data_IF_282708141933
#
_entry.id   IF_282708141933
#
_cell.length_a   1.000
_cell.length_b   1.000
_cell.length_c   1.000
_cell.angle_alpha   90.00
_cell.angle_beta   90.00
_cell.angle_gamma   90.00
#
_symmetry.space_group_name_H-M   'P 1'
#
loop_
_entity.id
_entity.type
_entity.pdbx_description
1 polymer ?
#
# COMPACT_ATOMS: atom_id res chain seq x y z
N UNK A 1 6.52 -37.22 -46.73
CA UNK A 1 7.13 -36.94 -45.51
C UNK A 1 8.83 -36.77 -46.12
N UNK A 2 9.09 -35.33 -45.99
CA UNK A 2 10.56 -35.16 -45.93
C UNK A 2 11.01 -35.11 -44.72
N UNK A 3 12.26 -35.31 -43.98
CA UNK A 3 12.97 -35.28 -43.26
C UNK A 3 13.74 -34.02 -43.14
N UNK A 4 13.40 -33.45 -42.19
CA UNK A 4 14.04 -31.75 -41.73
C UNK A 4 15.36 -32.27 -41.47
N UNK A 5 16.39 -31.99 -42.32
CA UNK A 5 17.82 -31.72 -41.50
C UNK A 5 18.01 -30.77 -40.77
N UNK A 6 18.50 -30.95 -39.40
CA UNK A 6 18.94 -30.75 -38.43
C UNK A 6 20.32 -30.17 -38.46
N UNK A 7 20.38 -29.13 -39.99
CA UNK A 7 22.08 -29.22 -39.55
C UNK A 7 22.15 -27.72 -38.68
N UNK A 8 22.88 -28.40 -37.39
CA UNK A 8 23.71 -27.63 -36.73
C UNK A 8 24.54 -27.17 -37.27
N UNK A 9 25.02 -26.48 -37.75
CA UNK A 9 26.44 -25.41 -38.19
C UNK A 9 27.28 -25.51 -36.64
N UNK A 10 27.95 -26.06 -36.51
CA UNK A 10 29.24 -25.26 -35.46
C UNK A 10 29.82 -24.45 -35.32
N UNK A 11 29.49 -22.93 -35.38
CA UNK A 11 29.89 -21.52 -34.88
C UNK A 11 30.66 -21.95 -33.93
N UNK A 12 32.14 -22.16 -33.86
CA UNK A 12 32.82 -22.33 -32.41
C UNK A 12 33.66 -21.16 -31.85
N UNK A 13 32.50 -20.91 -30.74
CA UNK A 13 32.59 -19.53 -30.38
C UNK A 13 34.28 -19.38 -29.35
N UNK A 14 34.93 -19.01 -29.54
CA UNK A 14 36.29 -18.97 -28.86
C UNK A 14 36.01 -17.69 -27.64
N UNK A 15 36.43 -18.35 -26.71
CA UNK A 15 36.18 -17.34 -25.53
C UNK A 15 37.53 -17.28 -24.64
N UNK A 16 37.67 -15.83 -24.81
CA UNK A 16 39.33 -15.56 -24.15
C UNK A 16 39.53 -15.04 -22.98
N UNK A 17 38.35 -15.28 -21.94
CA UNK A 17 37.43 -14.46 -21.12
C UNK A 17 38.40 -15.82 -20.15
N UNK A 18 38.51 -15.31 -18.68
CA UNK A 18 38.81 -16.45 -17.62
C UNK A 18 37.49 -17.07 -17.03
N UNK A 19 37.41 -18.14 -17.24
CA UNK A 19 36.47 -19.24 -16.74
C UNK A 19 36.60 -18.54 -15.27
N UNK A 20 35.56 -17.81 -14.67
CA UNK A 20 34.68 -18.00 -12.70
C UNK A 20 34.05 -19.36 -12.38
N UNK A 21 34.58 -19.76 -11.76
CA UNK A 21 33.47 -20.75 -11.24
C UNK A 21 32.63 -20.40 -10.49
N UNK A 22 32.08 -19.04 -10.33
CA UNK A 22 30.88 -18.99 -9.57
C UNK A 22 29.72 -17.75 -10.49
N UNK A 23 29.68 -18.24 -11.52
CA UNK A 23 28.62 -17.84 -12.46
C UNK A 23 27.31 -18.31 -12.39
N UNK A 24 26.05 -18.12 -11.58
CA UNK A 24 24.62 -18.81 -11.45
C UNK A 24 24.29 -18.59 -13.15
N UNK A 25 23.98 -19.46 -13.63
CA UNK A 25 22.81 -20.07 -14.69
C UNK A 25 21.56 -18.83 -14.54
N UNK A 26 22.01 -17.73 -15.57
CA UNK A 26 20.82 -16.66 -15.42
C UNK A 26 19.63 -17.21 -16.33
N UNK A 27 18.81 -17.28 -15.58
CA UNK A 27 17.38 -17.42 -16.21
C UNK A 27 16.54 -15.95 -16.60
N UNK A 28 16.41 -15.12 -17.56
CA UNK A 28 16.71 -13.83 -17.98
C UNK A 28 14.90 -13.47 -17.41
N UNK A 29 14.27 -14.86 -17.82
CA UNK A 29 12.73 -14.63 -17.73
C UNK A 29 11.97 -14.84 -16.55
N UNK A 30 13.12 -15.35 -15.41
CA UNK A 30 12.90 -15.73 -13.55
C UNK A 30 12.19 -14.49 -13.38
N UNK A 31 12.39 -13.31 -13.23
CA UNK A 31 11.52 -12.81 -12.67
C UNK A 31 10.20 -12.09 -13.47
N UNK A 32 9.38 -12.44 -14.40
CA UNK A 32 8.28 -12.54 -14.80
C UNK A 32 7.86 -13.66 -14.28
N UNK A 33 8.19 -15.09 -14.89
CA UNK A 33 7.47 -15.95 -14.35
C UNK A 33 7.45 -16.37 -13.19
N UNK A 34 8.22 -16.38 -12.38
CA UNK A 34 7.96 -16.63 -10.26
C UNK A 34 6.93 -15.22 -10.33
N UNK A 35 7.01 -14.26 -10.64
CA UNK A 35 6.00 -13.18 -9.73
C UNK A 35 4.89 -13.10 -10.32
N UNK A 36 4.14 -14.10 -11.75
CA UNK A 36 3.32 -14.16 -12.19
C UNK A 36 2.57 -15.46 -11.55
N UNK A 37 3.68 -16.55 -11.31
CA UNK A 37 3.83 -17.74 -10.71
C UNK A 37 2.93 -17.59 -9.03
N UNK A 38 3.68 -16.60 -8.61
CA UNK A 38 2.97 -16.44 -6.88
C UNK A 38 1.75 -15.48 -7.05
N UNK A 39 1.29 -14.88 -7.83
CA UNK A 39 0.07 -14.25 -8.19
C UNK A 39 -1.31 -15.67 -8.56
N UNK A 40 -0.74 -16.56 -9.00
CA UNK A 40 -1.56 -17.49 -9.86
C UNK A 40 -1.86 -18.40 -8.32
N UNK A 41 -0.20 -18.96 -7.96
CA UNK A 41 -0.63 -19.99 -7.00
C UNK A 41 -1.00 -19.21 -5.50
N UNK A 42 -0.83 -17.78 -4.93
CA UNK A 42 -1.07 -17.41 -3.77
C UNK A 42 -1.55 -15.98 -3.69
N UNK A 43 -1.11 -15.01 -4.28
CA UNK A 43 -1.98 -13.91 -4.43
C UNK A 43 -3.29 -13.98 -4.53
N UNK A 44 -4.23 -14.49 -5.28
CA UNK A 44 -5.69 -14.27 -5.41
C UNK A 44 -5.87 -14.60 -4.25
N UNK A 45 -5.77 -15.99 -3.45
CA UNK A 45 -5.89 -16.21 -2.13
C UNK A 45 -6.06 -15.54 -1.40
N UNK A 46 -4.88 -14.83 -0.75
CA UNK A 46 -4.43 -13.63 0.09
C UNK A 46 -5.55 -12.59 -0.54
N UNK A 47 -5.86 -12.42 -1.34
CA UNK A 47 -6.94 -11.19 -2.02
C UNK A 47 -7.95 -11.45 -1.40
N UNK A 48 -8.74 -12.58 -1.90
CA UNK A 48 -9.79 -13.34 -1.68
C UNK A 48 -10.08 -13.17 0.10
N UNK A 49 -9.31 -13.82 0.72
CA UNK A 49 -9.27 -13.63 2.20
C UNK A 49 -8.86 -12.82 2.96
N UNK A 50 -9.02 -11.53 2.49
CA UNK A 50 -8.66 -9.65 3.07
C UNK A 50 -10.21 -9.92 2.75
N UNK A 51 -11.15 -10.09 1.91
CA UNK A 51 -12.73 -9.76 2.03
C UNK A 51 -13.52 -10.44 2.57
N UNK A 52 -12.64 -11.79 2.91
CA UNK A 52 -13.94 -13.17 3.65
C UNK A 52 -13.85 -12.91 5.22
N UNK A 53 -14.88 -13.28 5.78
CA UNK A 53 -15.78 -13.45 5.33
C UNK A 53 -16.80 -12.00 4.84
N UNK A 54 -17.68 -11.70 4.12
CA UNK A 54 -18.68 -10.52 3.92
C UNK A 54 -20.10 -10.57 4.58
N UNK A 55 -20.51 -10.17 4.88
CA UNK A 55 -21.68 -10.22 5.99
C UNK A 55 -22.70 -9.30 4.52
N UNK A 56 -24.21 -9.86 5.13
CA UNK A 56 -25.47 -8.87 4.79
C UNK A 56 -25.17 -7.69 5.36
N UNK A 57 -26.05 -6.50 4.65
CA UNK A 57 -26.04 -4.73 5.39
C UNK A 57 -26.45 -4.85 6.27
N UNK A 58 -27.57 -5.90 7.10
CA UNK A 58 -27.75 -5.72 8.73
C UNK A 58 -26.68 -6.82 9.61
N UNK A 59 -26.03 -7.78 9.13
CA UNK A 59 -24.86 -8.75 9.51
C UNK A 59 -25.72 -10.21 10.12
N UNK A 60 -26.99 -10.08 10.36
CA UNK A 60 -27.58 -10.78 10.70
C UNK A 60 -28.25 -11.56 9.85
N UNK A 61 -28.27 -11.97 8.48
CA UNK A 61 -29.05 -13.11 7.80
C UNK A 61 -28.08 -13.57 7.26
N UNK A 62 -27.10 -13.05 6.70
CA UNK A 62 -26.23 -14.03 5.47
C UNK A 62 -25.10 -13.93 5.77
N UNK A 63 -23.97 -14.70 5.68
CA UNK A 63 -22.66 -14.89 5.15
C UNK A 63 -22.03 -15.50 3.95
N UNK A 64 -21.05 -14.77 3.30
CA UNK A 64 -20.41 -15.86 2.63
C UNK A 64 -18.75 -15.50 2.65
N UNK A 65 -18.68 -16.38 2.90
CA UNK A 65 -17.29 -17.23 2.82
C UNK A 65 -16.73 -17.39 1.22
N UNK A 66 -15.48 -16.94 1.03
CA UNK A 66 -14.69 -17.39 -0.39
C UNK A 66 -13.47 -17.81 0.29
N UNK A 67 -13.51 -19.11 -0.03
CA UNK A 67 -12.28 -19.97 0.59
C UNK A 67 -10.91 -20.22 -0.83
N UNK A 68 -11.23 -21.69 -1.42
CA UNK A 68 -10.63 -22.02 -2.18
C UNK A 68 -10.66 -21.44 -3.62
N UNK A 69 -9.80 -21.19 -4.50
CA UNK A 69 -9.94 -20.92 -5.63
C UNK A 69 -9.42 -21.85 -6.83
N UNK A 70 -9.69 -21.93 -8.14
CA UNK A 70 -9.18 -22.78 -9.07
C UNK A 70 -8.84 -22.22 -10.54
N UNK A 71 -7.98 -21.88 -10.90
CA UNK A 71 -7.53 -21.44 -12.44
C UNK A 71 -8.11 -22.62 -13.61
N UNK A 72 -9.13 -22.46 -14.37
CA UNK A 72 -9.40 -23.54 -15.17
C UNK A 72 -8.21 -23.53 -16.69
N UNK A 73 -8.61 -24.28 -17.46
CA UNK A 73 -7.54 -24.42 -18.48
C UNK A 73 -7.80 -23.19 -19.72
N UNK A 74 -6.75 -22.71 -20.02
CA UNK A 74 -6.98 -21.77 -21.14
C UNK A 74 -8.04 -21.71 -22.06
N UNK A 75 -8.95 -21.12 -22.48
CA UNK A 75 -10.36 -21.29 -23.91
C UNK A 75 -9.37 -21.47 -24.81
N UNK A 76 -8.30 -21.06 -25.54
CA UNK A 76 -7.37 -21.38 -26.73
C UNK A 76 -6.25 -21.03 -26.42
N UNK A 77 -5.19 -20.98 -27.66
CA UNK A 77 -4.07 -21.46 -27.19
C UNK A 77 -3.22 -20.20 -27.99
N UNK A 78 -1.92 -19.67 -27.09
CA UNK A 78 -1.12 -18.28 -27.28
C UNK A 78 -1.40 -18.23 -29.23
N UNK A 79 -1.42 -18.83 -29.77
CA UNK A 79 -1.11 -19.24 -31.63
C UNK A 79 -2.26 -18.45 -31.92
N UNK A 80 -3.24 -19.41 -31.94
CA UNK A 80 -4.89 -19.28 -31.71
C UNK A 80 -5.63 -17.31 -31.71
N UNK A 81 -5.03 -17.15 -30.07
CA UNK A 81 -5.78 -16.21 -29.74
C UNK A 81 -4.71 -14.76 -30.37
N UNK A 82 -3.89 -14.82 -31.23
CA UNK A 82 -2.90 -14.36 -31.95
C UNK A 82 -3.80 -14.11 -33.01
N UNK A 83 -3.96 -15.18 -33.82
CA UNK A 83 -4.48 -15.32 -35.15
C UNK A 83 -6.31 -14.52 -35.49
N UNK A 84 -6.85 -15.18 -34.29
CA UNK A 84 -7.82 -14.61 -34.02
C UNK A 84 -8.34 -13.20 -33.42
N UNK A 85 -7.27 -12.62 -33.15
CA UNK A 85 -7.56 -11.36 -31.97
C UNK A 85 -8.15 -10.95 -30.78
N UNK A 86 -7.86 -12.39 -30.02
CA UNK A 86 -8.37 -12.86 -29.04
C UNK A 86 -7.50 -12.34 -27.79
N UNK A 87 -8.01 -12.43 -26.69
CA UNK A 87 -6.81 -12.47 -25.68
C UNK A 87 -6.68 -14.39 -24.58
N UNK A 88 -5.59 -14.55 -24.46
CA UNK A 88 -5.17 -15.87 -24.38
C UNK A 88 -4.96 -15.49 -22.32
N UNK A 89 -6.47 -16.26 -22.02
CA UNK A 89 -7.16 -16.29 -20.26
C UNK A 89 -7.50 -17.54 -20.25
N UNK A 90 -7.57 -17.66 -18.57
CA UNK A 90 -7.69 -18.83 -17.93
C UNK A 90 -9.14 -18.66 -17.19
N UNK A 91 -10.48 -19.33 -16.89
CA UNK A 91 -11.42 -18.71 -16.33
C UNK A 91 -11.18 -19.21 -15.08
N UNK A 92 -11.40 -18.27 -13.99
CA UNK A 92 -10.96 -17.99 -12.30
C UNK A 92 -12.41 -18.74 -11.63
N UNK A 93 -12.42 -19.67 -11.05
CA UNK A 93 -12.94 -20.20 -10.23
C UNK A 93 -13.17 -19.99 -8.65
N UNK A 94 -14.21 -19.41 -7.89
CA UNK A 94 -13.55 -19.55 -6.38
C UNK A 94 -14.92 -20.62 -5.70
N UNK A 95 -14.52 -21.03 -4.66
CA UNK A 95 -15.66 -21.78 -3.88
C UNK A 95 -16.39 -20.69 -2.93
N UNK A 96 -17.62 -20.77 -2.96
CA UNK A 96 -18.13 -19.91 -2.40
C UNK A 96 -19.43 -20.77 -1.57
N UNK A 97 -18.94 -20.28 -0.02
CA UNK A 97 -20.46 -20.73 1.37
C UNK A 97 -21.39 -19.84 1.97
N UNK A 98 -22.09 -20.02 1.22
CA UNK A 98 -23.90 -18.90 1.69
C UNK A 98 -23.74 -19.72 3.07
N UNK A 99 -23.72 -18.90 4.37
CA UNK A 99 -24.14 -19.51 5.32
C UNK A 99 -25.66 -18.55 5.51
N UNK A 100 -26.99 -19.04 5.66
CA UNK A 100 -27.62 -18.29 6.56
C UNK A 100 -27.58 -18.86 8.19
N UNK A 101 -27.47 -17.37 8.68
CA UNK A 101 -27.27 -17.62 10.08
C UNK A 101 -28.44 -17.54 10.86
N UNK A 102 -29.21 -17.66 10.47
CA UNK A 102 -30.81 -17.96 11.12
C UNK A 102 -30.97 -19.38 11.07
N UNK A 103 -30.71 -20.44 9.86
CA UNK A 103 -31.09 -21.39 9.57
C UNK A 103 -30.22 -22.38 9.82
N UNK A 104 -28.77 -21.89 10.17
CA UNK A 104 -27.06 -22.10 10.05
C UNK A 104 -27.24 -23.39 8.18
N UNK A 105 -27.84 -23.32 7.76
CA UNK A 105 -27.69 -23.61 6.38
C UNK A 105 -26.57 -23.20 5.47
N UNK A 106 -25.89 -24.37 5.22
CA UNK A 106 -24.62 -23.89 4.34
C UNK A 106 -24.73 -24.06 2.78
N UNK A 107 -24.99 -23.39 1.45
CA UNK A 107 -25.17 -23.66 0.44
C UNK A 107 -23.62 -23.36 -0.39
N UNK A 108 -22.98 -24.43 -0.43
CA UNK A 108 -21.76 -24.67 -1.21
C UNK A 108 -21.45 -24.89 -2.87
N UNK A 109 -21.28 -23.91 -3.78
CA UNK A 109 -21.08 -23.47 -5.29
C UNK A 109 -20.05 -23.29 -5.28
N UNK A 110 -19.23 -23.39 -6.65
CA UNK A 110 -18.16 -23.25 -6.76
C UNK A 110 -18.69 -22.22 -8.37
N UNK A 111 -18.39 -21.13 -8.10
CA UNK A 111 -19.03 -19.45 -9.24
C UNK A 111 -17.82 -19.24 -9.92
N UNK A 112 -18.04 -19.13 -11.48
CA UNK A 112 -17.16 -18.01 -11.81
C UNK A 112 -17.12 -17.15 -11.97
N UNK A 113 -15.77 -16.46 -11.04
CA UNK A 113 -15.34 -14.84 -11.03
C UNK A 113 -15.28 -14.08 -12.33
N UNK A 114 -14.67 -14.39 -13.17
CA UNK A 114 -13.94 -13.84 -14.08
C UNK A 114 -12.93 -14.53 -14.65
N UNK A 115 -12.59 -14.02 -16.03
CA UNK A 115 -11.27 -14.56 -16.79
C UNK A 115 -9.70 -14.05 -16.53
N UNK A 116 -8.74 -14.11 -16.48
CA UNK A 116 -7.49 -14.02 -15.60
C UNK A 116 -6.58 -14.46 -16.74
N UNK A 117 -6.04 -13.43 -17.71
CA UNK A 117 -5.13 -13.30 -18.39
C UNK A 117 -3.85 -14.10 -18.36
N UNK A 118 -3.40 -15.57 -19.01
CA UNK A 118 -2.55 -15.91 -19.03
C UNK A 118 -1.32 -15.59 -19.80
N UNK A 119 0.50 -15.92 -18.73
CA UNK A 119 1.07 -15.69 -19.23
C UNK A 119 1.45 -16.77 -20.46
N UNK A 120 2.38 -16.18 -20.88
CA UNK A 120 3.23 -17.11 -21.97
C UNK A 120 4.74 -18.07 -21.97
N UNK A 121 4.87 -18.92 -22.28
CA UNK A 121 6.57 -19.45 -21.95
C UNK A 121 7.37 -18.62 -22.09
N UNK A 122 7.27 -17.43 -22.80
CA UNK A 122 8.21 -16.16 -22.89
C UNK A 122 7.92 -14.93 -22.23
N UNK A 123 6.83 -14.88 -20.90
CA UNK A 123 7.04 -13.99 -20.11
C UNK A 123 5.84 -12.93 -20.78
N UNK A 124 5.61 -12.88 -21.37
CA UNK A 124 4.19 -11.98 -22.28
C UNK A 124 2.92 -12.21 -21.99
N UNK A 125 1.94 -11.43 -22.37
CA UNK A 125 0.72 -11.88 -22.61
C UNK A 125 0.11 -11.25 -23.79
N UNK A 126 -1.38 -12.03 -24.41
CA UNK A 126 -1.70 -12.19 -25.50
C UNK A 126 -2.82 -11.28 -24.94
N UNK A 127 -3.10 -9.82 -25.48
CA UNK A 127 -4.51 -9.35 -25.34
C UNK A 127 -4.50 -8.69 -26.32
N UNK A 128 -6.48 -9.14 -26.96
CA UNK A 128 -6.88 -8.76 -27.90
C UNK A 128 -6.27 -9.22 -29.07
N UNK A 129 -5.52 -9.94 -28.91
CA UNK A 129 -4.30 -10.75 -30.30
C UNK A 129 -2.97 -10.29 -30.40
N UNK A 130 -2.74 -9.33 -29.84
CA UNK A 130 -1.25 -8.35 -29.38
C UNK A 130 -0.75 -8.37 -28.30
N UNK A 131 0.79 -9.67 -28.40
CA UNK A 131 1.71 -10.20 -27.19
C UNK A 131 2.00 -8.60 -26.78
N UNK A 132 1.95 -8.24 -25.14
CA UNK A 132 2.53 -7.53 -24.34
C UNK A 132 3.06 -8.15 -23.98
N UNK A 133 4.18 -7.39 -22.96
CA UNK A 133 4.82 -7.24 -22.09
C UNK A 133 4.28 -6.00 -20.73
N UNK A 134 4.29 -6.93 -19.64
CA UNK A 134 4.38 -5.84 -18.49
C UNK A 134 5.42 -5.62 -17.40
N UNK A 135 5.79 -3.95 -17.78
CA UNK A 135 7.19 -3.66 -17.15
C UNK A 135 6.93 -3.54 -15.94
N UNK A 136 8.36 -4.47 -15.46
CA UNK A 136 8.37 -4.46 -13.70
C UNK A 136 8.32 -2.42 -13.07
N UNK A 137 7.83 -2.31 -12.16
CA UNK A 137 8.21 -0.60 -11.65
C UNK A 137 9.04 -0.26 -10.62
N UNK A 138 9.89 0.17 -10.90
CA UNK A 138 10.40 0.93 -9.38
C UNK A 138 9.73 1.50 -8.59
N UNK A 139 9.10 1.64 -7.40
CA UNK A 139 8.57 2.31 -6.72
C UNK A 139 9.40 2.89 -5.18
N UNK A 140 8.97 3.65 -4.80
CA UNK A 140 9.11 3.84 -3.25
C UNK A 140 8.60 2.85 -2.61
N UNK A 141 9.15 2.04 -1.50
CA UNK A 141 9.02 1.09 -0.51
C UNK A 141 8.09 1.87 0.22
N UNK A 142 7.13 1.03 1.02
CA UNK A 142 6.56 1.27 2.15
C UNK A 142 7.58 1.73 3.29
N UNK A 143 6.81 2.48 4.49
CA UNK A 143 7.48 3.02 5.63
C UNK A 143 7.19 3.97 5.89
N UNK A 144 8.07 4.84 6.50
CA UNK A 144 8.43 6.59 6.80
C UNK A 144 9.31 7.35 6.15
N UNK A 145 9.47 8.12 5.24
CA UNK A 145 10.66 9.36 4.82
C UNK A 145 10.38 10.17 5.11
N UNK A 146 11.46 10.76 5.61
CA UNK A 146 11.89 12.41 6.12
C UNK A 146 12.57 12.86 4.87
N UNK A 147 12.43 14.02 4.51
CA UNK A 147 12.78 14.74 3.22
C UNK A 147 13.30 16.57 3.98
N UNK A 148 13.84 17.41 2.98
CA UNK A 148 14.17 18.55 3.84
C UNK A 148 14.06 19.30 2.48
N UNK A 149 13.52 20.53 2.31
CA UNK A 149 13.17 21.06 1.09
C UNK A 149 13.62 22.74 1.93
N UNK A 150 14.55 23.74 1.07
CA UNK A 150 14.64 24.92 1.24
C UNK A 150 13.51 25.49 1.24
N UNK A 151 13.09 26.25 1.94
CA UNK A 151 11.82 27.86 1.28
C UNK A 151 12.41 28.81 0.50
N UNK A 152 12.12 28.84 -0.79
CA UNK A 152 12.57 29.80 -1.66
C UNK A 152 12.14 31.65 -1.05
N UNK A 153 11.18 31.49 -0.41
CA UNK A 153 11.13 33.03 -0.23
C UNK A 153 11.80 33.15 1.15
N UNK A 154 11.93 32.09 2.67
CA UNK A 154 12.83 32.60 3.60
C UNK A 154 13.94 32.07 3.87
N UNK A 155 14.00 31.36 2.94
CA UNK A 155 15.69 30.63 2.93
C UNK A 155 15.65 29.50 4.34
N UNK A 156 14.46 29.17 5.18
CA UNK A 156 14.69 28.00 5.87
C UNK A 156 13.85 27.02 5.28
N UNK A 157 14.69 25.62 6.29
CA UNK A 157 14.43 24.52 5.79
C UNK A 157 13.59 24.27 6.01
N UNK A 158 12.74 23.57 5.88
CA UNK A 158 11.07 23.14 5.62
C UNK A 158 11.66 21.37 5.62
N UNK A 159 10.58 20.58 6.00
CA UNK A 159 11.03 18.99 6.79
C UNK A 159 10.05 18.71 6.55
N UNK A 160 9.92 17.63 6.19
CA UNK A 160 8.51 17.09 5.60
C UNK A 160 8.52 15.19 5.69
N UNK A 161 7.56 14.97 6.48
CA UNK A 161 7.83 13.50 6.72
C UNK A 161 6.12 12.46 6.02
N UNK A 162 7.16 11.86 5.13
CA UNK A 162 5.72 10.78 4.25
C UNK A 162 5.72 9.72 5.00
N UNK A 163 4.66 9.12 5.59
CA UNK A 163 4.12 7.34 5.69
C UNK A 163 3.68 6.72 4.73
N UNK A 164 3.98 6.00 4.06
CA UNK A 164 3.69 5.06 2.73
C UNK A 164 3.54 3.45 3.24
N UNK A 165 2.18 3.33 3.00
CA UNK A 165 1.47 1.89 3.39
C UNK A 165 1.85 1.35 1.68
N UNK A 166 1.86 -0.11 1.58
CA UNK A 166 1.95 -0.21 0.94
C UNK A 166 0.33 -0.28 -0.25
N UNK A 167 -0.73 -0.74 0.68
CA UNK A 167 -2.19 -0.03 0.15
C UNK A 167 -3.14 0.50 1.68
N UNK A 168 -3.03 1.60 0.79
CA UNK A 168 -4.37 2.39 1.73
C UNK A 168 -3.52 3.92 1.71
N UNK A 169 -4.14 5.10 2.58
CA UNK A 169 -3.90 6.26 2.58
C UNK A 169 -2.38 6.53 2.78
N UNK A 170 -1.96 7.77 1.88
CA UNK A 170 -0.92 8.45 2.68
C UNK A 170 -0.88 9.50 3.78
N UNK A 171 0.15 9.29 4.37
CA UNK A 171 -0.39 10.47 5.59
C UNK A 171 1.36 12.07 5.16
N UNK A 172 1.40 13.11 5.06
CA UNK A 172 2.42 13.69 4.40
C UNK A 172 2.38 14.71 6.10
N UNK A 173 3.11 14.97 6.98
CA UNK A 173 3.31 15.68 7.71
C UNK A 173 4.64 17.06 7.54
N UNK A 174 4.51 18.25 7.57
CA UNK A 174 5.23 18.88 7.01
C UNK A 174 5.40 20.11 8.05
N UNK A 175 6.91 20.58 8.20
CA UNK A 175 6.74 22.14 9.26
C UNK A 175 6.79 23.01 7.73
N UNK A 176 6.01 24.01 8.50
CA UNK A 176 5.57 25.61 7.85
C UNK A 176 6.71 26.42 8.95
N UNK A 177 7.04 27.82 7.49
CA UNK A 177 7.82 28.91 8.03
C UNK A 177 7.30 29.55 9.25
N UNK A 178 6.40 29.26 9.26
CA UNK A 178 5.25 29.83 10.71
C UNK A 178 5.67 28.96 12.23
N UNK A 179 6.27 27.94 11.64
CA UNK A 179 6.81 27.07 12.83
C UNK A 179 5.79 26.24 13.16
N UNK A 180 4.81 25.82 12.15
CA UNK A 180 3.18 25.04 12.93
C UNK A 180 3.92 23.61 11.59
N UNK A 181 3.06 22.52 12.35
CA UNK A 181 3.10 21.63 11.34
C UNK A 181 1.57 21.13 10.79
N UNK A 182 1.61 20.74 9.56
CA UNK A 182 0.30 20.42 9.43
C UNK A 182 0.74 19.02 8.66
N UNK A 183 -1.03 18.68 8.32
CA UNK A 183 -0.77 16.85 7.71
C UNK A 183 -1.55 17.25 6.41
N UNK A 184 -1.16 16.08 5.59
CA UNK A 184 -2.38 15.96 4.44
C UNK A 184 -2.23 14.28 4.37
N UNK A 185 -3.49 14.06 4.10
CA UNK A 185 -4.07 12.54 3.50
C UNK A 185 -4.16 12.73 2.33
N UNK A 186 -3.70 11.62 1.48
CA UNK A 186 -3.36 11.30 -0.07
C UNK A 186 -3.38 12.54 -1.05
N UNK A 187 -2.50 13.99 -0.63
CA UNK A 187 -2.06 14.71 -1.63
C UNK A 187 -3.55 15.89 -1.52
N UNK A 188 -4.37 15.66 -0.81
CA UNK A 188 -5.45 16.50 -0.79
C UNK A 188 -5.43 18.22 0.22
N UNK A 189 -5.96 18.79 0.46
CA UNK A 189 -6.07 19.97 1.36
C UNK A 189 -5.26 19.43 2.42
N UNK A 190 -4.55 20.61 3.20
CA UNK A 190 -3.59 20.70 4.11
C UNK A 190 -4.53 21.09 5.55
N UNK A 191 -4.27 20.22 6.73
CA UNK A 191 -4.70 20.94 7.77
C UNK A 191 -3.91 20.79 8.95
N UNK A 192 -4.09 21.62 10.19
CA UNK A 192 -3.14 21.54 11.45
C UNK A 192 -2.83 19.95 11.73
N UNK A 193 -1.78 19.89 12.05
CA UNK A 193 -1.11 17.98 12.78
C UNK A 193 -1.79 18.09 14.73
N UNK A 194 -1.83 19.21 15.20
CA UNK A 194 -3.05 18.91 15.96
C UNK A 194 -4.27 18.08 15.58
N UNK A 195 -4.98 18.94 14.88
CA UNK A 195 -6.34 18.55 14.27
C UNK A 195 -6.63 17.04 14.38
N UNK A 196 -5.41 16.21 13.76
CA UNK A 196 -5.46 14.83 13.66
C UNK A 196 -5.07 14.29 14.56
N UNK A 197 -3.98 14.53 15.35
CA UNK A 197 -3.69 14.32 16.86
C UNK A 197 -4.98 14.14 17.62
N UNK A 198 -5.64 15.06 17.83
CA UNK A 198 -7.13 15.02 18.82
C UNK A 198 -8.51 14.16 17.98
N UNK A 199 -8.11 13.95 16.58
CA UNK A 199 -9.08 12.77 15.63
C UNK A 199 -8.44 11.10 15.79
N UNK A 200 -7.20 10.91 16.25
CA UNK A 200 -6.57 9.87 16.67
C UNK A 200 -7.21 9.14 18.49
N UNK A 201 -7.06 10.32 19.00
CA UNK A 201 -7.97 10.10 20.38
C UNK A 201 -7.06 10.76 21.40
N UNK A 202 -6.38 11.51 20.99
CA UNK A 202 -5.26 12.58 21.77
C UNK A 202 -5.32 14.01 21.71
N UNK A 203 -7.33 14.12 22.62
CA UNK A 203 -8.48 14.97 22.29
C UNK A 203 -7.58 16.11 23.19
N UNK A 204 -7.22 16.20 24.56
CA UNK A 204 -6.93 17.36 25.31
C UNK A 204 -5.50 17.77 24.93
N UNK A 205 -5.47 19.68 24.97
CA UNK A 205 -4.66 20.55 24.60
C UNK A 205 -3.44 20.14 25.28
N UNK A 206 -3.27 19.80 26.57
CA UNK A 206 -2.72 19.62 27.38
C UNK A 206 -1.95 18.10 27.16
N UNK A 207 -3.04 16.72 27.14
CA UNK A 207 -2.43 15.80 26.76
C UNK A 207 -1.38 15.84 25.71
N UNK A 208 -1.42 16.66 24.11
CA UNK A 208 -0.89 16.71 23.10
C UNK A 208 0.48 17.47 23.56
N UNK A 209 0.61 18.75 24.11
CA UNK A 209 1.96 19.09 25.00
C UNK A 209 2.81 17.84 25.34
N UNK A 210 2.05 16.94 26.61
CA UNK A 210 3.17 16.21 27.17
C UNK A 210 3.71 15.06 26.82
N UNK A 211 2.79 14.75 25.47
CA UNK A 211 3.33 13.46 24.38
C UNK A 211 4.67 14.10 23.36
N UNK A 212 4.55 15.86 23.22
CA UNK A 212 6.03 16.21 22.64
C UNK A 212 6.60 16.66 23.65
N UNK A 213 6.47 16.51 24.71
CA UNK A 213 7.22 17.94 25.82
C UNK A 213 8.60 17.33 25.56
N UNK A 214 9.52 16.00 25.57
CA UNK A 214 10.51 15.61 25.10
C UNK A 214 11.72 15.75 24.36
N UNK A 215 10.82 16.34 23.38
CA UNK A 215 11.62 16.75 21.93
C UNK A 215 11.60 18.02 21.78
N UNK A 216 10.54 18.89 22.63
CA UNK A 216 9.80 20.47 22.69
C UNK A 216 10.34 20.48 24.50
N UNK A 217 11.94 20.04 25.04
CA UNK A 217 11.64 21.24 26.00
C UNK A 217 11.41 22.35 25.52
N UNK A 218 11.15 23.54 27.73
CA UNK A 218 10.83 24.70 27.17
C UNK A 218 11.62 25.79 26.63
N UNK A 219 12.00 26.11 25.35
CA UNK A 219 13.14 26.58 24.63
C UNK A 219 11.85 27.30 23.60
N UNK A 220 12.87 28.43 22.98
CA UNK A 220 12.34 29.80 22.18
C UNK A 220 11.70 29.59 20.72
N UNK A 221 11.40 28.31 20.63
CA UNK A 221 10.29 27.72 19.16
C UNK A 221 10.12 26.08 19.64
N UNK A 222 8.47 25.91 20.24
CA UNK A 222 7.85 25.14 20.11
C UNK A 222 6.44 25.21 18.91
N UNK A 223 7.13 23.92 18.11
CA UNK A 223 5.83 23.26 16.92
C UNK A 223 4.54 23.17 17.30
N UNK A 224 4.50 22.38 18.61
CA UNK A 224 3.03 21.41 18.98
C UNK A 224 2.34 23.12 19.39
N UNK A 225 2.92 24.10 20.10
CA UNK A 225 2.35 24.68 20.89
C UNK A 225 1.66 25.78 19.62
N UNK A 226 2.57 26.43 18.77
CA UNK A 226 2.42 27.13 17.43
C UNK A 226 1.21 26.72 16.85
N UNK A 227 1.28 25.21 16.49
CA UNK A 227 0.08 24.79 15.79
C UNK A 227 -1.10 24.72 17.04
N UNK A 228 -1.14 24.57 17.95
CA UNK A 228 -2.47 24.65 18.56
C UNK A 228 -2.92 26.37 18.78
N UNK A 229 -1.77 26.93 18.67
CA UNK A 229 -2.52 28.57 18.70
C UNK A 229 -3.15 28.78 17.50
N UNK A 230 -2.86 28.04 16.40
CA UNK A 230 -3.50 27.93 15.26
C UNK A 230 -5.16 27.11 15.30
N UNK A 231 -4.76 26.16 16.10
CA UNK A 231 -6.27 24.79 16.14
C UNK A 231 -7.20 25.40 16.38
N UNK A 232 -8.28 26.49 15.80
CA UNK A 232 -9.61 26.30 15.94
C UNK A 232 -10.57 25.26 16.57
N UNK A 233 -10.38 24.09 16.55
CA UNK A 233 -10.73 22.92 16.55
C UNK A 233 -10.08 22.31 18.28
N UNK A 234 -10.84 22.33 18.92
CA UNK A 234 -10.96 21.57 20.78
C UNK A 234 -11.37 20.79 20.69
N UNK A 235 -12.02 19.52 20.14
CA UNK A 235 -12.67 18.73 20.64
C UNK A 235 -12.43 17.26 19.08
N UNK A 236 -12.53 15.89 19.74
CA UNK A 236 -12.35 14.87 18.81
C UNK A 236 -13.54 14.94 17.52
N UNK A 237 -14.44 15.38 18.13
CA UNK A 237 -15.60 15.85 16.73
C UNK A 237 -15.63 16.39 15.84
N UNK A 238 -15.39 17.37 16.41
CA UNK A 238 -14.82 18.47 15.92
C UNK A 238 -14.15 18.18 14.73
N UNK A 239 -13.03 17.35 15.19
CA UNK A 239 -11.71 17.58 14.44
C UNK A 239 -11.62 16.50 13.29
N UNK A 240 -12.77 15.62 13.68
CA UNK A 240 -13.08 14.37 12.59
C UNK A 240 -13.84 14.87 11.66
N UNK A 241 -15.00 15.89 11.96
CA UNK A 241 -15.69 16.67 11.23
C UNK A 241 -14.68 17.44 9.86
N UNK A 242 -13.92 18.57 10.68
CA UNK A 242 -12.76 19.37 9.65
C UNK A 242 -12.46 18.06 8.73
N UNK A 243 -11.61 16.99 9.12
CA UNK A 243 -10.84 16.29 8.10
C UNK A 243 -11.57 15.39 7.36
N UNK A 244 -12.81 15.18 7.85
CA UNK A 244 -14.11 15.05 6.73
C UNK A 244 -14.23 15.58 5.36
N UNK A 245 -14.77 17.38 5.90
CA UNK A 245 -14.86 18.20 5.24
C UNK A 245 -13.75 18.30 4.11
N UNK A 246 -11.95 18.29 4.06
CA UNK A 246 -11.11 18.36 4.02
C UNK A 246 -10.98 17.64 2.88
N UNK A 247 -11.16 15.95 2.86
CA UNK A 247 -11.32 15.01 2.08
C UNK A 247 -12.41 14.83 1.58
N UNK A 248 -13.52 15.17 1.70
CA UNK A 248 -15.05 14.80 0.87
C UNK A 248 -15.75 16.30 0.64
N UNK A 249 -15.38 17.01 -0.20
CA UNK A 249 -15.72 18.93 -0.12
C UNK A 249 -17.18 18.10 -1.02
N UNK A 250 -18.60 18.84 0.05
CA UNK A 250 -19.50 18.78 -0.61
C UNK A 250 -20.28 17.92 0.21
N UNK A 251 -20.13 16.32 0.20
CA UNK A 251 -20.56 15.38 0.91
C UNK A 251 -21.45 15.93 2.76
N UNK A 252 -22.43 15.13 2.32
CA UNK A 252 -23.27 15.50 3.95
C UNK A 252 -22.63 14.65 4.99
N UNK A 253 -23.04 15.65 6.28
CA UNK A 253 -21.92 15.15 7.22
C UNK A 253 -22.73 14.15 8.48
N UNK A 254 -22.22 12.96 8.76
CA UNK A 254 -22.99 12.34 9.67
C UNK A 254 -21.77 11.94 10.54
N UNK A 255 -21.94 12.49 11.80
CA UNK A 255 -20.79 11.85 12.96
C UNK A 255 -20.28 10.44 13.07
N UNK A 256 -21.52 9.37 12.79
CA UNK A 256 -20.95 8.35 13.05
C UNK A 256 -20.13 7.95 11.81
N UNK A 257 -20.91 7.48 10.68
CA UNK A 257 -20.42 7.46 9.52
C UNK A 257 -18.74 8.20 9.34
N UNK A 258 -18.63 9.48 9.49
CA UNK A 258 -17.48 10.49 9.58
C UNK A 258 -16.37 9.15 10.70
N UNK A 259 -16.78 8.97 11.82
CA UNK A 259 -16.20 8.16 12.56
C UNK A 259 -15.68 6.99 12.23
N UNK A 260 -16.59 5.95 11.61
CA UNK A 260 -15.91 4.80 11.06
C UNK A 260 -15.54 4.42 9.81
N UNK A 261 -15.44 5.86 8.75
CA UNK A 261 -14.69 6.06 7.78
C UNK A 261 -13.08 6.59 8.23
N UNK A 262 -13.16 7.58 9.13
CA UNK A 262 -11.77 7.73 9.36
C UNK A 262 -10.86 6.84 10.08
N UNK A 263 -11.82 5.97 11.65
CA UNK A 263 -10.95 4.36 11.60
C UNK A 263 -10.75 3.76 11.01
N UNK A 264 -11.53 3.65 9.76
CA UNK A 264 -11.56 2.61 8.54
C UNK A 264 -10.65 3.08 7.94
N UNK A 265 -9.72 4.04 7.67
CA UNK A 265 -8.88 4.78 6.80
C UNK A 265 -7.30 4.14 7.24
N UNK A 266 -7.33 3.98 8.42
CA UNK A 266 -5.75 3.90 8.99
C UNK A 266 -5.79 3.01 9.25
N UNK A 267 -6.54 2.52 10.93
CA UNK A 267 -6.68 1.67 11.58
C UNK A 267 -7.25 0.31 11.55
N UNK A 268 -7.77 0.01 10.40
CA UNK A 268 -8.51 -1.22 9.66
C UNK A 268 -7.81 -1.96 8.59
N UNK A 269 -6.94 -3.20 9.61
CA UNK A 269 -6.42 -4.48 8.68
C UNK A 269 -6.86 -4.74 6.77
N UNK A 270 -8.50 -4.56 6.84
CA UNK A 270 -8.64 -4.86 5.42
C UNK A 270 -8.43 -3.16 4.73
N UNK A 271 -8.25 -2.12 5.17
CA UNK A 271 -7.80 -1.12 4.46
C UNK A 271 -6.94 -0.56 4.41
N UNK A 272 -5.80 -0.68 5.03
CA UNK A 272 -4.38 -0.07 5.43
C UNK A 272 -3.54 -1.22 5.89
N UNK A 273 -2.33 -1.16 5.35
CA UNK A 273 -1.02 -2.36 5.63
C UNK A 273 -0.12 -1.73 4.66
N UNK A 274 0.77 -1.62 5.89
CA UNK A 274 2.04 -1.19 5.40
C UNK A 274 3.21 -2.18 5.47
N UNK A 275 2.39 -3.54 4.98
CA UNK A 275 3.52 -4.57 4.98
C UNK A 275 4.59 -5.24 5.95
N UNK A 276 5.21 -6.06 5.97
CA UNK A 276 5.78 -6.33 6.44
C UNK A 276 7.73 -5.47 6.63
N UNK A 277 7.71 -5.11 5.77
CA UNK A 277 9.12 -4.69 5.16
C UNK A 277 8.31 -2.65 5.93
N UNK A 278 7.70 -2.41 5.20
CA UNK A 278 6.81 -0.91 5.82
C UNK A 278 6.98 -0.68 7.29
N UNK A 279 6.96 -2.12 8.05
CA UNK A 279 6.43 -2.08 9.13
C UNK A 279 8.13 -2.07 10.10
N UNK A 280 9.01 -2.76 9.23
CA UNK A 280 10.30 -3.02 9.86
C UNK A 280 11.27 -1.37 9.77
N UNK A 281 11.07 -0.93 8.37
CA UNK A 281 11.45 0.12 8.02
C UNK A 281 10.98 1.46 9.25
N UNK A 282 9.69 1.12 9.57
CA UNK A 282 9.02 2.31 10.37
C UNK A 282 9.80 2.10 12.03
N UNK A 283 9.87 0.76 12.19
CA UNK A 283 10.64 0.40 13.24
C UNK A 283 12.06 0.89 13.84
N UNK A 284 12.62 0.43 12.84
CA UNK A 284 14.45 1.03 12.53
C UNK A 284 14.54 2.51 12.20
N UNK A 285 13.38 3.44 12.10
CA UNK A 285 14.21 4.39 11.62
C UNK A 285 13.35 5.07 12.75
N UNK A 286 12.34 4.76 13.80
CA UNK A 286 11.73 5.56 14.88
C UNK A 286 12.30 5.23 15.99
N UNK A 287 13.80 4.20 15.94
CA UNK A 287 13.62 3.66 16.77
C UNK A 287 14.58 4.40 18.16
N UNK A 288 14.12 4.89 19.34
CA UNK A 288 14.49 5.98 20.22
C UNK A 288 13.65 7.10 20.58
N UNK A 289 13.23 6.97 19.48
CA UNK A 289 12.27 8.29 19.19
C UNK A 289 11.38 8.48 20.45
N UNK A 290 11.20 9.91 21.37
CA UNK A 290 10.38 9.97 22.43
C UNK A 290 8.85 9.96 21.76
N UNK A 291 7.84 8.83 22.85
CA UNK A 291 6.99 8.43 22.65
C UNK A 291 6.49 7.58 20.86
N UNK A 292 7.56 6.85 20.72
CA UNK A 292 7.35 6.01 19.93
C UNK A 292 7.87 4.49 20.72
N UNK A 293 6.54 3.45 20.17
CA UNK A 293 6.66 2.07 20.75
C UNK A 293 6.60 1.50 19.50
N UNK A 294 8.02 0.23 19.42
CA UNK A 294 7.96 -0.53 18.15
C UNK A 294 6.35 -1.50 18.04
N UNK A 295 5.89 -1.38 16.93
CA UNK A 295 4.92 -2.35 17.11
C UNK A 295 5.01 -3.18 16.46
N UNK A 296 4.43 -4.58 15.94
CA UNK A 296 4.45 -5.88 14.84
C UNK A 296 3.25 -5.99 14.23
N UNK A 297 2.42 -4.05 14.41
CA UNK A 297 1.10 -4.44 13.45
C UNK A 297 1.20 -4.22 12.07
N UNK A 298 0.86 -4.43 11.25
CA UNK A 298 0.64 -4.51 9.72
C UNK A 298 -0.10 -2.59 9.72
N UNK A 299 -0.87 -2.25 10.16
CA UNK A 299 -1.71 -0.87 10.58
C UNK A 299 -0.86 -0.12 11.38
N UNK A 300 -0.89 1.33 11.09
CA UNK A 300 -0.61 2.21 11.48
C UNK A 300 -0.87 2.46 13.18
N UNK A 301 -0.07 2.63 14.08
CA UNK A 301 -0.30 2.91 15.79
C UNK A 301 -0.53 4.63 16.37
N UNK A 302 -1.31 4.77 17.38
CA UNK A 302 -0.98 6.14 17.61
C UNK A 302 0.53 6.74 17.72
N UNK A 303 1.08 5.48 18.39
CA UNK A 303 2.66 6.03 18.38
C UNK A 303 3.47 5.76 17.27
N UNK A 304 3.04 5.20 16.24
CA UNK A 304 3.78 5.59 14.97
C UNK A 304 3.39 7.06 14.34
N UNK A 305 2.90 7.88 14.66
CA UNK A 305 1.85 9.08 14.25
C UNK A 305 2.99 9.65 14.94
N UNK A 306 2.96 9.95 16.69
CA UNK A 306 3.52 10.46 17.41
C UNK A 306 5.03 10.53 17.42
N UNK A 307 5.63 9.66 17.13
CA UNK A 307 7.14 9.18 16.96
C UNK A 307 7.70 9.60 15.42
N UNK A 308 6.41 9.67 14.33
CA UNK A 308 7.14 10.43 13.36
C UNK A 308 6.32 12.20 13.28
N UNK A 309 6.08 12.59 14.01
CA UNK A 309 5.96 13.91 14.42
C UNK A 309 7.17 14.23 15.31
N UNK A 310 7.17 13.51 16.14
CA UNK A 310 8.30 13.58 16.78
C UNK A 310 10.08 14.16 16.57
N UNK A 311 9.78 13.05 15.23
CA UNK A 311 11.31 13.15 14.60
C UNK A 311 11.12 14.62 13.59
N UNK A 312 10.21 14.47 12.82
CA UNK A 312 10.17 15.38 12.19
C UNK A 312 10.55 16.93 13.01
N UNK A 313 9.97 17.35 14.21
CA UNK A 313 10.18 17.87 15.33
C UNK A 313 11.85 18.29 15.33
N UNK A 314 12.47 17.00 15.99
CA UNK A 314 14.01 17.11 16.03
C UNK A 314 14.96 17.54 14.84
N UNK A 315 14.43 17.18 13.67
CA UNK A 315 14.99 17.38 12.25
C UNK A 315 14.72 18.42 12.19
N UNK A 316 14.15 19.38 12.27
CA UNK A 316 13.63 20.50 12.98
C UNK A 316 14.30 21.68 13.99
N UNK A 317 14.90 21.08 14.68
CA UNK A 317 16.04 21.19 15.35
C UNK A 317 17.25 21.19 15.82
N UNK A 318 17.82 20.10 14.32
CA UNK A 318 19.27 20.24 13.85
C UNK A 318 19.70 18.63 13.88
N UNK A 319 18.60 18.09 14.39
CA UNK A 319 19.06 16.51 14.34
C UNK A 319 19.16 16.24 12.54
N UNK A 320 20.05 15.53 12.60
CA UNK A 320 20.52 14.56 10.99
C UNK A 320 19.81 13.68 10.87
N UNK A 321 19.42 13.31 10.09
CA UNK A 321 18.33 12.00 9.39
C UNK A 321 17.66 12.27 8.25
N UNK A 322 17.52 13.12 7.44
CA UNK A 322 16.94 13.06 6.28
C UNK A 322 17.39 12.30 5.24
N UNK A 323 16.43 11.54 4.14
CA UNK A 323 16.33 10.53 3.79
C UNK A 323 16.51 10.89 2.18
N UNK A 324 17.43 10.18 1.32
CA UNK A 324 17.61 10.13 0.09
C UNK A 324 16.69 9.04 -0.60
N UNK A 325 15.67 9.85 -1.04
CA UNK A 325 14.46 9.26 -1.54
C UNK A 325 14.80 8.18 -2.94
N UNK A 326 16.03 8.78 -3.74
CA UNK A 326 16.65 8.09 -4.64
C UNK A 326 17.22 7.40 -4.76
N UNK A 327 17.97 6.94 -3.57
CA UNK A 327 19.01 6.04 -3.12
C UNK A 327 17.65 4.26 -3.21
N UNK A 328 18.50 3.08 -3.68
CA UNK A 328 17.90 1.68 -4.14
C UNK A 328 16.68 1.49 -2.85
N UNK A 329 18.02 1.76 -1.68
CA UNK A 329 17.74 0.86 -0.69
C UNK A 329 16.28 1.50 -0.03
N UNK A 330 15.76 2.83 -0.17
CA UNK A 330 14.14 2.85 -0.71
C UNK A 330 13.63 3.19 -1.38
N UNK A 331 13.77 2.22 -2.74
CA UNK A 331 13.10 2.01 -4.01
C UNK A 331 12.43 0.03 -3.70
N UNK A 332 11.75 0.22 -4.29
CA UNK A 332 11.51 -1.17 -4.37
C UNK A 332 11.24 -1.79 -5.98
N UNK A 333 11.20 -3.50 -5.96
CA UNK A 333 10.93 -3.43 -8.08
C UNK A 333 9.39 -4.26 -7.16
N UNK A 334 8.60 -3.53 -8.05
CA UNK A 334 6.93 -4.22 -8.06
C UNK A 334 7.24 -4.75 -9.38
N UNK A 335 7.19 -6.33 -9.19
CA UNK A 335 6.93 -6.87 -10.30
C UNK A 335 5.36 -7.21 -11.07
N UNK A 336 5.27 -7.89 -11.72
CA UNK A 336 3.87 -7.97 -12.63
C UNK A 336 2.48 -8.93 -11.77
N UNK A 337 3.16 -10.05 -11.10
CA UNK A 337 2.25 -10.07 -10.39
C UNK A 337 1.47 -9.54 -9.15
N UNK A 338 2.40 -8.86 -8.16
CA UNK A 338 1.85 -7.95 -7.44
C UNK A 338 1.23 -6.62 -7.73
N UNK A 339 1.74 -5.80 -9.00
CA UNK A 339 0.46 -5.08 -10.09
C UNK A 339 -0.36 -5.51 -10.66
N UNK A 340 -0.78 -6.85 -11.09
CA UNK A 340 -1.79 -7.49 -11.37
C UNK A 340 -3.03 -7.32 -9.55
N UNK A 341 -2.47 -8.48 -9.23
CA UNK A 341 -2.79 -8.63 -8.00
C UNK A 341 -3.47 -7.24 -7.34
N UNK A 342 -2.45 -6.06 -6.75
CA UNK A 342 -3.25 -5.25 -6.33
C UNK A 342 -4.16 -3.91 -6.80
N UNK A 343 -3.37 -3.99 -8.18
CA UNK A 343 -3.98 -2.42 -9.24
C UNK A 343 -5.35 -2.84 -9.52
N UNK A 344 -5.26 -4.70 -10.21
CA UNK A 344 -6.97 -4.68 -11.24
C UNK A 344 -7.46 -5.78 -10.30
N UNK A 345 -6.78 -7.19 -9.70
CA UNK A 345 -7.91 -7.96 -9.04
C UNK A 345 -8.33 -7.64 -7.50
N UNK A 346 -7.65 -6.75 -6.67
CA UNK A 346 -8.01 -6.77 -5.22
C UNK A 346 -9.10 -4.96 -5.73
N UNK A 347 -8.72 -4.50 -6.75
CA UNK A 347 -9.52 -3.46 -7.08
C UNK A 347 -11.40 -4.11 -7.39
N UNK A 348 -10.90 -4.77 -7.89
CA UNK A 348 -12.08 -5.53 -8.50
C UNK A 348 -13.14 -6.42 -7.70
N UNK A 349 -12.45 -7.09 -6.84
CA UNK A 349 -12.93 -7.81 -5.51
C UNK A 349 -13.47 -7.03 -4.34
N UNK A 350 -12.82 -6.14 -3.93
CA UNK A 350 -13.56 -4.94 -3.19
C UNK A 350 -14.61 -4.27 -3.47
N UNK A 351 -14.84 -4.54 -5.00
CA UNK A 351 -16.06 -3.93 -5.81
C UNK A 351 -16.96 -4.76 -5.64
N UNK A 352 -16.42 -6.17 -5.75
CA UNK A 352 -17.71 -7.18 -5.62
C UNK A 352 -17.95 -7.38 -3.90
N UNK A 353 -17.05 -7.28 -3.03
CA UNK A 353 -17.90 -7.26 -1.48
C UNK A 353 -18.82 -6.09 -1.42
N UNK A 354 -18.99 -5.06 -1.81
CA UNK A 354 -19.77 -3.93 -1.80
C UNK A 354 -20.82 -4.51 -2.71
#
# INVERSE_FOLDING_TARGET
>A
MAKADKNTDHITREDWGRKYPVLLELDLLSLQKESYKWFEDRGIGEILSEISPVDDFTGKNWNLELKDYRIGKPTNSPEVSIYKGLTYDSPLYVKATLTNKKTDEKINQEVFLGDVPKMTERGTFIINGIERAIVSQLVRSPGAFFTATQDPVTGQTLYTAEIRPVHGSWLEFSTTRYETITVKIDRRRKFLATTFLRAIGISDSDAIKERFKAVEPDDKTSYIQNTLLKDEVTNTNEALVEIFKKMHPGEPIVLEKVRENFSGTFFNNRRYDLGDVGRYKINKKLQGIPGFVPSDQRILTVDDIVGTIAFLIELARGKDGVDDIDSLANRRVRRVGELVASTAFRVGVLRLER
#
